data_IF_591408919985
#
_entry.id   IF_591408919985
#
_cell.length_a   1.000
_cell.length_b   1.000
_cell.length_c   1.000
_cell.angle_alpha   90.00
_cell.angle_beta   90.00
_cell.angle_gamma   90.00
#
_symmetry.space_group_name_H-M   'P 1'
#
loop_
_entity.id
_entity.type
_entity.pdbx_description
1 polymer ?
#
# COMPACT_ATOMS: atom_id res chain seq x y z
N UNK A 1 -1.16 15.81 -11.97
CA UNK A 1 0.16 15.14 -12.04
C UNK A 1 1.09 15.27 -13.24
N UNK A 2 1.94 15.00 -13.07
CA UNK A 2 3.20 15.09 -14.30
C UNK A 2 3.51 14.09 -14.68
N UNK A 3 3.62 13.36 -15.99
CA UNK A 3 4.22 12.48 -16.58
C UNK A 3 5.56 12.20 -16.90
N UNK A 4 6.12 11.39 -17.67
CA UNK A 4 7.60 11.37 -18.21
C UNK A 4 7.21 11.93 -19.73
N UNK A 5 7.78 12.74 -19.62
CA UNK A 5 7.91 13.69 -20.98
C UNK A 5 7.38 15.33 -21.09
N UNK A 6 5.69 15.43 -19.74
CA UNK A 6 6.30 17.18 -19.55
C UNK A 6 7.16 17.33 -18.84
N UNK A 7 7.96 17.00 -18.34
CA UNK A 7 9.02 17.60 -17.20
C UNK A 7 10.13 18.17 -18.47
N UNK A 8 9.72 20.00 -18.43
CA UNK A 8 10.56 20.53 -19.00
C UNK A 8 11.91 21.53 -18.42
N UNK A 9 12.10 21.21 -17.01
CA UNK A 9 12.76 22.00 -16.14
C UNK A 9 14.00 20.78 -15.28
N UNK A 10 15.10 21.29 -15.54
CA UNK A 10 16.17 20.60 -14.57
C UNK A 10 16.25 20.85 -13.10
N UNK A 11 15.45 22.09 -12.53
CA UNK A 11 15.51 22.40 -11.28
C UNK A 11 14.11 22.63 -10.72
N UNK A 12 13.38 22.28 -9.82
CA UNK A 12 12.47 22.53 -9.35
C UNK A 12 12.22 22.63 -7.81
N UNK A 13 11.48 23.07 -6.85
CA UNK A 13 11.58 23.41 -5.87
C UNK A 13 10.28 23.18 -5.23
N UNK A 14 9.89 23.46 -3.76
CA UNK A 14 9.17 23.09 -3.33
C UNK A 14 9.24 23.39 -1.57
N UNK A 15 8.09 23.33 -0.57
CA UNK A 15 8.32 23.20 0.80
C UNK A 15 9.12 21.87 1.09
N UNK A 16 7.86 21.27 0.87
CA UNK A 16 7.95 19.50 0.96
C UNK A 16 8.13 18.87 0.21
N UNK A 17 9.02 18.06 -0.01
CA UNK A 17 9.07 17.02 -0.90
C UNK A 17 8.52 15.37 -0.74
N UNK A 18 7.94 15.08 -1.05
CA UNK A 18 7.22 13.58 -0.54
C UNK A 18 7.77 12.22 -1.28
N UNK A 19 8.78 11.34 -1.24
CA UNK A 19 9.24 10.60 -1.88
C UNK A 19 8.66 9.60 -1.60
N UNK A 20 7.43 8.80 -2.49
CA UNK A 20 6.42 7.60 -2.44
C UNK A 20 5.62 8.32 -2.36
N UNK A 21 4.38 7.57 -2.91
CA UNK A 21 2.99 7.92 -2.97
C UNK A 21 2.00 6.87 -2.13
N UNK A 22 2.50 5.98 -2.13
CA UNK A 22 2.24 4.95 -1.42
C UNK A 22 1.31 5.82 0.13
N UNK A 23 1.22 4.73 0.59
CA UNK A 23 0.22 4.66 2.10
C UNK A 23 0.65 6.14 2.97
N UNK A 24 1.75 6.18 3.68
CA UNK A 24 2.65 6.92 4.34
C UNK A 24 2.85 8.47 3.41
N UNK A 25 3.45 8.30 2.37
CA UNK A 25 3.62 9.60 1.95
C UNK A 25 2.47 10.49 1.55
N UNK A 26 0.97 9.62 0.66
CA UNK A 26 -0.24 10.44 0.44
C UNK A 26 -0.68 10.72 1.49
N UNK A 27 -0.80 10.32 2.57
CA UNK A 27 -1.49 10.57 3.93
C UNK A 27 -0.70 12.21 4.67
N UNK A 28 0.83 11.81 4.65
CA UNK A 28 1.46 12.42 5.31
C UNK A 28 1.27 14.15 4.19
N UNK A 29 1.52 14.16 2.92
CA UNK A 29 1.57 15.29 1.91
C UNK A 29 0.42 15.79 1.49
N UNK A 30 -0.50 15.11 1.64
CA UNK A 30 -2.27 15.24 1.10
C UNK A 30 -2.33 16.47 2.67
N UNK A 31 -2.06 16.56 3.75
CA UNK A 31 -2.40 16.63 4.90
C UNK A 31 -1.54 18.34 5.15
N UNK A 32 -0.09 18.18 5.14
CA UNK A 32 0.56 18.98 4.73
C UNK A 32 -0.16 20.08 3.29
N UNK A 33 -0.13 19.45 2.11
CA UNK A 33 -0.85 20.41 0.85
C UNK A 33 -2.44 21.18 1.44
N UNK A 34 -3.03 20.28 2.19
CA UNK A 34 -4.50 20.68 2.75
C UNK A 34 -4.50 22.36 3.98
N UNK A 35 -3.08 22.27 4.57
CA UNK A 35 -2.53 22.86 5.07
C UNK A 35 -2.04 24.08 4.46
N UNK A 36 -1.85 24.19 3.43
CA UNK A 36 -0.83 25.26 2.49
C UNK A 36 -0.19 24.97 2.00
N UNK A 37 0.65 24.08 2.68
CA UNK A 37 2.12 24.05 2.12
C UNK A 37 1.81 23.94 0.45
N UNK A 38 3.39 23.99 -0.21
CA UNK A 38 3.68 23.64 -1.58
C UNK A 38 4.73 22.53 -1.25
N UNK A 39 3.53 21.21 -1.75
CA UNK A 39 4.35 19.69 -1.44
C UNK A 39 4.24 19.06 -3.35
N UNK A 40 5.48 18.64 -3.31
CA UNK A 40 5.71 17.85 -4.97
C UNK A 40 6.07 16.33 -4.04
N UNK A 41 5.20 15.39 -4.69
CA UNK A 41 5.26 14.21 -4.52
C UNK A 41 5.81 13.51 -5.42
N UNK A 42 7.07 12.75 -5.55
CA UNK A 42 8.05 11.83 -6.64
C UNK A 42 7.46 10.35 -6.14
N UNK A 43 6.95 9.80 -7.71
CA UNK A 43 6.42 8.50 -7.33
C UNK A 43 7.68 7.92 -8.66
N UNK A 44 8.31 6.89 -8.25
CA UNK A 44 8.84 6.12 -9.17
C UNK A 44 8.17 5.34 -10.50
N UNK A 45 6.74 5.01 -9.99
CA UNK A 45 5.62 3.92 -10.95
C UNK A 45 5.06 5.35 -11.79
N UNK A 46 4.18 4.75 -13.01
CA UNK A 46 3.48 5.55 -13.77
C UNK A 46 2.14 5.78 -12.81
N UNK A 47 1.82 6.65 -13.49
CA UNK A 47 0.54 7.12 -13.22
C UNK A 47 -1.04 6.16 -14.13
N UNK A 48 -1.72 5.65 -13.64
CA UNK A 48 -2.76 4.70 -14.54
C UNK A 48 -4.00 4.91 -13.19
N UNK A 49 -4.87 6.01 -14.75
CA UNK A 49 -6.12 6.37 -13.90
C UNK A 49 -7.09 4.85 -13.99
N UNK A 50 -8.06 4.84 -12.60
CA UNK A 50 -9.19 3.90 -12.57
C UNK A 50 -9.82 3.61 -13.68
N UNK A 51 -10.13 4.24 -14.69
CA UNK A 51 -10.63 4.18 -16.11
C UNK A 51 -9.34 2.32 -17.08
N UNK A 52 -8.37 2.90 -16.64
CA UNK A 52 -7.60 2.12 -17.17
C UNK A 52 -7.02 0.45 -16.80
N UNK A 53 -7.56 0.31 -15.51
CA UNK A 53 -7.42 -1.02 -14.68
C UNK A 53 -8.85 -2.01 -15.51
N UNK A 54 -8.53 -3.18 -15.80
CA UNK A 54 -8.89 -4.16 -16.21
C UNK A 54 -8.60 -5.70 -15.23
N UNK A 55 -10.03 -6.58 -15.84
CA UNK A 55 -9.41 -7.42 -15.24
C UNK A 55 -8.47 -9.23 -15.60
N UNK A 56 -7.37 -8.40 -16.41
CA UNK A 56 -6.56 -9.19 -16.58
C UNK A 56 -5.21 -9.10 -16.14
N UNK A 57 -4.85 -10.29 -15.26
CA UNK A 57 -3.69 -9.99 -14.54
C UNK A 57 -2.44 -10.05 -14.76
N UNK A 58 -1.91 -10.28 -16.42
CA UNK A 58 -0.93 -9.97 -16.84
C UNK A 58 -0.79 -8.76 -17.17
N UNK A 59 -1.48 -8.21 -18.12
CA UNK A 59 -1.60 -6.65 -17.63
C UNK A 59 -1.02 -5.81 -16.60
N UNK A 60 -2.18 -6.16 -15.72
CA UNK A 60 -2.18 -5.56 -14.79
C UNK A 60 -0.80 -5.50 -13.25
N UNK A 61 -0.61 -6.73 -13.45
CA UNK A 61 1.01 -7.02 -12.85
C UNK A 61 1.62 -5.95 -13.45
N UNK A 62 1.72 -5.90 -14.89
CA UNK A 62 3.35 -5.31 -15.55
C UNK A 62 3.10 -4.09 -15.25
N UNK A 63 1.78 -3.45 -15.48
CA UNK A 63 1.67 -2.31 -15.16
C UNK A 63 1.77 -1.58 -13.29
N UNK A 64 1.28 -1.97 -12.90
CA UNK A 64 1.19 -1.69 -10.97
C UNK A 64 2.07 -2.52 -9.72
N UNK A 65 2.78 -3.23 -10.53
CA UNK A 65 3.91 -3.95 -9.75
C UNK A 65 5.24 -4.06 -9.87
N UNK A 66 6.23 -4.02 -9.44
CA UNK A 66 7.87 -3.81 -8.95
C UNK A 66 8.19 -5.07 -10.20
N UNK A 67 8.75 -5.33 -11.33
CA UNK A 67 9.59 -6.29 -11.47
C UNK A 67 7.87 -7.09 -12.37
N UNK A 68 6.88 -7.18 -12.44
CA UNK A 68 5.83 -7.41 -13.10
C UNK A 68 5.34 -8.43 -11.92
N UNK A 69 5.39 -8.52 -10.42
CA UNK A 69 5.05 -8.88 -9.84
C UNK A 69 5.97 -10.26 -9.14
N UNK A 70 7.54 -10.11 -9.57
CA UNK A 70 7.97 -11.16 -9.33
C UNK A 70 9.31 -10.61 -9.17
N UNK A 71 9.62 -10.47 -7.57
CA UNK A 71 10.98 -10.18 -6.94
C UNK A 71 10.86 -10.56 -5.40
N UNK A 72 11.85 -12.10 -5.65
CA UNK A 72 11.92 -12.52 -4.81
C UNK A 72 13.26 -12.47 -3.72
N UNK A 73 12.97 -12.72 -2.39
CA UNK A 73 13.80 -12.31 -1.49
C UNK A 73 15.23 -13.38 -1.53
N UNK A 74 16.19 -13.43 -1.88
CA UNK A 74 16.87 -14.60 -1.73
C UNK A 74 17.35 -14.72 -0.76
N UNK A 75 16.41 -15.80 0.37
CA UNK A 75 17.36 -16.80 1.23
C UNK A 75 16.58 -18.46 1.77
N UNK A 76 16.18 -18.62 2.79
CA UNK A 76 16.29 -20.01 2.97
C UNK A 76 15.66 -19.96 3.83
N UNK A 77 13.96 -20.05 3.70
CA UNK A 77 13.13 -20.01 2.45
C UNK A 77 13.38 -19.32 1.56
N UNK A 78 13.26 -19.26 0.40
CA UNK A 78 12.84 -18.09 -1.28
C UNK A 78 11.73 -17.77 -0.69
N UNK A 79 11.51 -16.45 -0.85
CA UNK A 79 9.91 -15.69 -0.47
C UNK A 79 9.71 -14.69 -1.71
N UNK A 80 8.25 -14.52 -1.86
CA UNK A 80 8.25 -13.99 -3.09
C UNK A 80 7.64 -12.79 -2.30
N UNK A 81 8.03 -11.48 -3.00
CA UNK A 81 8.27 -10.29 -2.17
C UNK A 81 7.03 -9.63 -3.78
N UNK A 82 5.94 -8.97 -2.79
CA UNK A 82 4.88 -8.03 -3.81
C UNK A 82 5.23 -6.72 -3.42
N UNK A 83 5.53 -5.87 -4.60
CA UNK A 83 5.44 -4.22 -4.33
C UNK A 83 4.68 -3.41 -5.14
N UNK A 84 4.22 -2.29 -5.08
CA UNK A 84 3.29 -1.91 -5.91
C UNK A 84 4.63 -0.24 -6.25
N UNK A 85 4.61 -0.31 -7.48
CA UNK A 85 5.32 0.50 -8.11
C UNK A 85 4.18 1.96 -9.62
N UNK A 86 3.56 2.08 -8.69
CA UNK A 86 2.31 3.30 -9.21
C UNK A 86 2.53 3.87 -8.38
N UNK A 87 1.70 5.15 -8.68
CA UNK A 87 1.03 6.30 -8.46
C UNK A 87 -0.08 5.57 -7.49
N UNK A 88 0.10 6.09 -5.89
CA UNK A 88 -0.72 5.21 -5.10
C UNK A 88 -0.01 3.71 -4.26
N UNK A 89 0.74 3.64 -4.81
CA UNK A 89 1.53 2.30 -4.11
C UNK A 89 1.02 0.89 -3.90
N UNK A 90 1.43 0.43 -3.00
CA UNK A 90 0.98 -0.57 -2.66
C UNK A 90 -0.49 -0.44 -1.85
N UNK A 91 -1.40 0.65 -1.73
CA UNK A 91 -2.90 0.71 -1.52
C UNK A 91 -3.27 0.30 -2.88
N UNK A 92 -2.82 0.68 -4.08
CA UNK A 92 -3.31 0.17 -5.43
C UNK A 92 -3.65 -1.22 -5.49
N UNK A 93 -2.63 -2.33 -5.13
CA UNK A 93 -2.48 -3.55 -5.04
C UNK A 93 -2.79 -4.55 -4.09
N UNK A 94 -3.44 -3.94 -2.35
CA UNK A 94 -3.37 -4.48 -1.55
C UNK A 94 -4.96 -5.02 -1.59
N UNK A 95 -5.01 -6.16 -0.77
CA UNK A 95 -6.10 -6.38 -0.33
C UNK A 95 -7.45 -5.66 0.23
N UNK A 96 -7.52 -4.60 0.59
CA UNK A 96 -8.28 -3.63 0.99
C UNK A 96 -8.56 -3.51 2.61
N UNK A 97 -8.28 -5.08 3.07
CA UNK A 97 -8.28 -5.03 4.68
C UNK A 97 -7.91 -4.17 4.96
N UNK A 98 -8.10 -3.12 6.09
CA UNK A 98 -7.95 -1.76 7.15
C UNK A 98 -8.09 -1.98 8.39
N UNK A 99 -7.38 -2.71 9.31
CA UNK A 99 -7.65 -3.26 10.60
C UNK A 99 -6.77 -1.97 11.57
N UNK A 100 -7.10 -1.54 12.61
CA UNK A 100 -6.56 -0.62 13.64
C UNK A 100 -5.67 -1.78 14.27
N UNK A 101 -4.28 -1.23 14.71
CA UNK A 101 -3.28 -1.81 15.43
C UNK A 101 -3.84 -2.37 16.66
N UNK A 102 -3.37 -3.52 17.01
CA UNK A 102 -4.33 -4.02 18.61
C UNK A 102 -3.43 -3.35 20.15
N UNK A 103 -4.11 -3.03 20.47
CA UNK A 103 -4.08 -2.37 21.98
C UNK A 103 -2.84 -3.08 22.30
N UNK A 104 -2.46 -4.01 22.25
CA UNK A 104 -1.39 -5.15 23.01
C UNK A 104 -0.31 -4.92 22.36
N UNK A 105 -0.38 -4.66 21.03
CA UNK A 105 0.76 -4.07 20.35
C UNK A 105 1.41 -3.16 20.26
N UNK A 106 0.78 -1.69 20.65
CA UNK A 106 1.22 -0.60 21.18
C UNK A 106 1.04 0.15 22.50
N UNK A 107 0.96 -1.44 23.26
CA UNK A 107 1.53 -1.31 24.64
C UNK A 107 3.05 -1.82 25.04
N UNK A 108 2.98 -2.82 23.91
CA UNK A 108 4.56 -3.23 24.02
C UNK A 108 5.42 -1.87 23.32
N UNK A 109 4.50 -1.36 22.16
CA UNK A 109 5.87 -0.41 21.88
C UNK A 109 6.16 0.22 22.71
N UNK A 110 5.35 0.97 23.48
CA UNK A 110 5.62 1.84 24.91
C UNK A 110 6.57 1.22 25.59
N UNK A 111 6.50 0.65 26.05
CA UNK A 111 7.34 -0.47 27.25
C UNK A 111 8.09 -0.80 26.65
N UNK A 112 9.08 -1.49 25.50
CA UNK A 112 9.91 -1.95 24.92
C UNK A 112 10.87 -1.42 23.87
N UNK A 113 9.64 -0.32 23.12
CA UNK A 113 10.84 0.83 22.57
C UNK A 113 10.40 2.65 23.12
N UNK A 114 10.17 2.63 24.19
CA UNK A 114 9.68 3.90 24.94
C UNK A 114 8.67 5.16 23.81
N UNK A 115 8.49 4.07 23.13
CA UNK A 115 7.30 5.02 21.83
C UNK A 115 5.94 5.71 23.07
N UNK A 116 6.14 6.52 23.77
CA UNK A 116 4.99 7.15 24.73
C UNK A 116 4.35 7.93 24.41
N UNK A 117 4.19 8.22 23.07
CA UNK A 117 3.07 9.18 22.16
C UNK A 117 2.05 7.89 21.60
N UNK A 118 2.43 6.61 21.30
CA UNK A 118 1.43 6.09 20.56
C UNK A 118 0.77 5.14 21.46
N UNK A 119 -0.11 5.53 22.24
CA UNK A 119 -1.06 4.72 23.20
C UNK A 119 -2.04 4.57 22.38
N UNK A 120 -3.04 3.54 22.63
CA UNK A 120 -4.36 3.67 21.96
C UNK A 120 -5.24 4.50 22.02
N UNK A 121 -5.17 5.50 23.11
CA UNK A 121 -6.10 6.74 23.22
C UNK A 121 -6.20 7.26 22.59
N UNK A 122 -4.08 7.73 22.33
CA UNK A 122 -3.88 8.84 21.33
C UNK A 122 -3.98 8.77 19.96
N UNK A 123 -3.91 7.30 19.47
CA UNK A 123 -4.19 6.81 18.42
C UNK A 123 -5.56 7.33 18.05
N UNK A 124 -6.62 6.66 19.20
CA UNK A 124 -7.87 6.54 18.04
C UNK A 124 -8.68 7.51 17.86
N UNK A 125 -8.31 9.03 17.97
CA UNK A 125 -9.21 9.69 17.23
C UNK A 125 -8.29 9.81 15.26
N UNK A 126 -7.03 9.14 15.54
CA UNK A 126 -6.57 9.15 13.89
C UNK A 126 -6.80 8.22 13.36
N UNK A 127 -7.26 7.03 13.94
CA UNK A 127 -7.52 5.68 13.35
C UNK A 127 -9.11 5.90 12.93
N UNK A 128 -10.34 6.84 13.53
CA UNK A 128 -10.98 7.04 13.35
C UNK A 128 -11.50 8.16 12.23
N UNK A 129 -10.39 9.28 11.97
CA UNK A 129 -9.96 9.61 10.99
C UNK A 129 -9.95 9.30 9.84
N UNK A 130 -8.81 8.23 9.58
CA UNK A 130 -8.39 7.33 8.85
C UNK A 130 -9.50 6.76 8.21
N UNK A 131 -10.54 6.05 9.08
CA UNK A 131 -11.69 4.84 8.79
C UNK A 131 -12.89 5.60 8.17
N UNK A 132 -13.00 7.14 8.30
CA UNK A 132 -13.67 7.65 7.58
C UNK A 132 -13.34 8.43 6.25
N UNK A 133 -11.77 8.49 6.33
CA UNK A 133 -11.42 9.60 4.97
C UNK A 133 -11.24 8.14 3.60
N UNK A 134 -11.40 7.03 4.21
CA UNK A 134 -11.12 5.76 3.59
C UNK A 134 -12.67 4.80 3.57
N UNK A 135 -13.63 5.37 3.90
CA UNK A 135 -15.02 5.07 4.13
C UNK A 135 -14.57 3.28 3.95
N UNK A 136 -14.15 2.99 5.71
CA UNK A 136 -14.55 1.49 5.91
C UNK A 136 -15.40 1.47 6.66
N UNK A 137 -15.62 -0.13 6.00
CA UNK A 137 -16.92 -0.47 6.43
C UNK A 137 -17.08 -1.84 6.94
N UNK A 138 -17.06 -1.94 7.97
CA UNK A 138 -17.10 -3.91 8.63
C UNK A 138 -18.10 -4.39 8.27
N UNK A 139 -19.67 -3.87 8.41
CA UNK A 139 -20.64 -4.97 7.88
C UNK A 139 -21.26 -4.82 6.49
N UNK A 140 -20.74 -3.97 5.49
CA UNK A 140 -22.01 -3.71 4.53
C UNK A 140 -21.38 -4.73 3.22
N UNK A 141 -19.94 -4.74 3.40
CA UNK A 141 -19.16 -5.20 2.28
C UNK A 141 -18.95 -6.56 2.43
N UNK A 142 -18.76 -6.90 4.09
CA UNK A 142 -18.26 -8.19 4.60
C UNK A 142 -19.67 -8.48 5.36
N UNK A 143 -20.13 -9.01 4.91
CA UNK A 143 -21.82 -9.54 5.50
C UNK A 143 -22.04 -11.38 4.76
N UNK A 144 -22.67 -11.65 5.75
CA UNK A 144 -22.97 -13.13 5.32
C UNK A 144 -23.72 -13.16 3.87
N UNK A 145 -24.31 -12.41 3.51
CA UNK A 145 -24.90 -11.88 2.09
C UNK A 145 -23.97 -11.70 0.93
N UNK A 146 -22.59 -11.14 1.14
CA UNK A 146 -21.95 -10.86 0.12
C UNK A 146 -20.30 -11.80 0.50
N UNK A 147 -20.51 -12.69 1.36
CA UNK A 147 -19.66 -13.64 1.35
C UNK A 147 -19.43 -14.32 0.09
N UNK A 148 -18.53 -15.32 -0.06
CA UNK A 148 -18.14 -15.89 -1.38
C UNK A 148 -17.78 -17.43 -0.77
N UNK A 149 -18.75 -17.89 -1.75
CA UNK A 149 -18.38 -19.71 -1.37
C UNK A 149 -17.16 -20.38 -0.21
N UNK A 150 -16.28 -20.05 -0.60
CA UNK A 150 -14.62 -19.82 -0.18
C UNK A 150 -14.83 -19.74 1.63
N UNK A 151 -15.26 -18.67 1.49
CA UNK A 151 -15.38 -17.73 2.87
C UNK A 151 -16.33 -18.46 3.70
N UNK A 152 -17.62 -18.60 3.23
CA UNK A 152 -18.83 -19.76 3.95
C UNK A 152 -17.83 -21.12 4.12
N UNK A 153 -17.81 -21.43 3.30
CA UNK A 153 -16.74 -22.80 3.82
C UNK A 153 -15.70 -22.65 5.23
N UNK A 154 -14.85 -21.82 5.22
CA UNK A 154 -13.89 -21.19 6.56
C UNK A 154 -14.97 -21.30 7.46
N UNK A 155 -16.18 -20.62 7.23
CA UNK A 155 -16.82 -20.22 8.37
C UNK A 155 -18.07 -21.08 8.82
N UNK A 156 -18.30 -22.37 8.14
CA UNK A 156 -18.75 -23.36 8.23
C UNK A 156 -18.01 -24.44 9.14
N UNK A 157 -16.03 -24.33 8.95
CA UNK A 157 -15.64 -25.30 9.39
C UNK A 157 -14.97 -24.48 10.99
N UNK A 158 -15.15 -23.12 10.55
CA UNK A 158 -14.77 -22.47 12.21
C UNK A 158 -15.83 -23.27 13.40
N UNK A 159 -17.23 -22.77 12.74
CA UNK A 159 -18.06 -23.19 13.26
C UNK A 159 -18.29 -24.40 14.42
N UNK A 160 -18.01 -25.66 13.14
CA UNK A 160 -17.75 -26.93 13.65
C UNK A 160 -16.48 -27.03 14.61
N UNK A 161 -15.65 -26.28 14.52
CA UNK A 161 -14.45 -26.36 16.17
C UNK A 161 -14.60 -25.24 16.93
N UNK A 162 -15.67 -24.25 17.14
CA UNK A 162 -16.24 -23.37 17.68
C UNK A 162 -15.37 -22.32 17.90
N UNK A 163 -14.10 -22.02 16.48
CA UNK A 163 -13.44 -21.42 16.90
C UNK A 163 -14.44 -19.73 16.55
N UNK A 164 -13.50 -18.59 16.33
CA UNK A 164 -14.35 -17.42 16.57
C UNK A 164 -13.46 -17.02 15.25
N UNK A 165 -15.17 -16.16 14.19
CA UNK A 165 -14.64 -15.38 13.01
C UNK A 165 -14.93 -14.18 13.15
N UNK A 166 -14.75 -13.40 11.98
CA UNK A 166 -14.76 -11.70 12.55
C UNK A 166 -14.82 -11.60 10.71
N UNK A 167 -15.61 -10.39 10.35
CA UNK A 167 -15.59 -9.74 9.40
C UNK A 167 -14.47 -8.60 8.66
N UNK A 168 -13.75 -8.67 7.73
CA UNK A 168 -12.54 -7.90 7.87
C UNK A 168 -12.96 -6.73 7.20
N UNK A 169 -13.25 -5.26 8.25
CA UNK A 169 -13.30 -4.33 7.99
C UNK A 169 -12.12 -3.65 6.72
N UNK A 170 -12.83 -3.27 5.36
CA UNK A 170 -12.63 -3.07 4.27
C UNK A 170 -13.02 -1.08 3.73
N UNK A 171 -11.56 -0.96 3.35
CA UNK A 171 -11.10 0.57 2.82
C UNK A 171 -12.27 0.52 1.27
N UNK A 172 -13.52 0.74 1.62
CA UNK A 172 -13.99 0.48 0.07
C UNK A 172 -15.61 1.29 -0.08
N UNK A 173 -15.79 1.85 -1.02
CA UNK A 173 -17.16 2.57 -1.54
C UNK A 173 -17.81 1.83 -2.60
N UNK A 174 -19.30 1.54 -2.32
CA UNK A 174 -20.15 0.69 -3.49
C UNK A 174 -19.07 -0.43 -4.31
N UNK A 175 -18.40 -1.29 -3.50
CA UNK A 175 -18.03 -2.26 -3.68
C UNK A 175 -18.54 -3.45 -4.58
N UNK A 176 -18.05 -3.42 -6.25
CA UNK A 176 -19.03 -4.65 -6.90
C UNK A 176 -18.32 -5.71 -6.68
N UNK A 177 -18.18 -6.53 -6.16
CA UNK A 177 -17.47 -7.58 -5.84
C UNK A 177 -16.99 -8.62 -6.83
N UNK A 178 -15.70 -7.45 -7.73
CA UNK A 178 -15.12 -8.02 -8.93
C UNK A 178 -13.89 -8.58 -8.25
N UNK A 179 -13.94 -9.30 -7.13
CA UNK A 179 -12.27 -9.62 -6.41
C UNK A 179 -11.43 -9.21 -7.54
N UNK A 180 -11.17 -7.57 -7.63
CA UNK A 180 -9.99 -7.23 -8.41
C UNK A 180 -9.13 -6.37 -7.23
N UNK A 181 -9.33 -7.03 -6.30
CA UNK A 181 -8.51 -5.87 -5.53
C UNK A 181 -6.61 -5.53 -5.36
N UNK A 182 -6.30 -6.92 -5.91
CA UNK A 182 -4.65 -7.11 -5.84
C UNK A 182 -4.33 -6.39 -7.26
N UNK A 183 -4.98 -6.46 -8.37
CA UNK A 183 -4.58 -6.09 -9.59
C UNK A 183 -5.15 -4.49 -10.27
N UNK A 184 -5.49 -3.26 -8.98
CA UNK A 184 -6.09 -2.65 -9.51
C UNK A 184 -7.44 -2.52 -9.62
N UNK A 185 -8.79 -1.94 -8.47
CA UNK A 185 -9.81 -1.93 -8.75
C UNK A 185 -10.70 -1.06 -9.90
N UNK A 186 -11.25 -1.84 -10.83
CA UNK A 186 -11.72 -1.09 -12.08
C UNK A 186 -12.65 -0.52 -11.41
N UNK A 187 -13.36 -0.69 -10.61
CA UNK A 187 -14.64 0.14 -10.35
C UNK A 187 -14.15 1.66 -9.79
N UNK A 188 -12.92 1.42 -9.18
CA UNK A 188 -12.89 2.70 -8.32
C UNK A 188 -13.47 2.64 -6.91
N UNK A 189 -14.09 1.21 -6.30
CA UNK A 189 -14.73 1.12 -5.29
C UNK A 189 -13.66 0.97 -4.14
N UNK A 190 -12.24 0.68 -4.03
CA UNK A 190 -11.74 0.24 -3.64
C UNK A 190 -10.69 1.77 -3.34
N UNK A 191 -10.95 2.14 -2.17
CA UNK A 191 -10.55 3.55 -1.55
C UNK A 191 -8.58 3.34 -1.32
N UNK A 192 -7.94 3.10 -2.16
CA UNK A 192 -6.69 3.29 -2.32
C UNK A 192 -6.71 5.01 -2.03
N UNK A 193 -4.95 5.19 -1.82
CA UNK A 193 -4.43 6.74 -2.22
C UNK A 193 -4.61 7.21 -3.14
N UNK A 194 -5.18 6.76 -4.59
CA UNK A 194 -4.91 6.85 -5.72
C UNK A 194 -6.53 7.65 -5.49
N UNK A 195 -7.11 7.40 -5.33
CA UNK A 195 -8.77 7.63 -5.40
C UNK A 195 -9.32 8.35 -4.12
N UNK A 196 -8.59 8.36 -2.93
CA UNK A 196 -9.09 9.04 -1.38
C UNK A 196 -7.98 10.18 -1.73
N UNK A 197 -6.70 10.06 -1.11
CA UNK A 197 -5.77 10.98 -0.13
C UNK A 197 -5.39 11.92 -1.67
N UNK A 198 -4.50 11.34 -2.34
CA UNK A 198 -3.88 12.03 -3.60
C UNK A 198 -4.75 13.04 -4.32
N UNK A 199 -6.29 12.47 -4.96
CA UNK A 199 -7.09 14.01 -5.74
C UNK A 199 -7.00 14.61 -4.37
N UNK A 200 -7.35 14.52 -3.16
CA UNK A 200 -7.38 15.85 -2.27
C UNK A 200 -6.12 16.85 -2.18
N UNK A 201 -4.88 16.33 -2.36
CA UNK A 201 -3.39 16.90 -2.39
C UNK A 201 -3.60 17.37 -3.42
N UNK A 202 -3.87 17.21 -4.74
CA UNK A 202 -4.06 17.82 -6.11
C UNK A 202 -4.74 19.05 -5.88
N UNK A 203 -6.27 19.05 -5.11
CA UNK A 203 -7.12 19.83 -5.45
C UNK A 203 -6.32 21.11 -4.04
N UNK A 204 -5.36 20.42 -3.46
CA UNK A 204 -4.98 21.41 -2.70
C UNK A 204 -3.84 22.13 -3.16
N UNK A 205 -3.67 21.67 -4.42
CA UNK A 205 -2.38 22.65 -5.09
C UNK A 205 -0.98 21.66 -4.89
N UNK A 206 -1.07 20.67 -4.43
CA UNK A 206 -0.06 19.29 -4.39
C UNK A 206 0.36 19.09 -5.97
N UNK A 207 1.67 18.55 -6.33
CA UNK A 207 2.02 18.59 -7.53
C UNK A 207 2.64 16.79 -7.46
N UNK A 208 2.39 16.06 -8.41
CA UNK A 208 2.51 14.69 -8.64
C UNK A 208 3.72 14.61 -9.64
N UNK A 209 5.10 13.67 -9.52
CA UNK A 209 5.96 13.72 -10.51
C UNK A 209 5.69 12.30 -10.53
N UNK A 210 5.42 11.36 -11.33
CA UNK A 210 4.81 9.99 -11.87
C UNK A 210 6.42 9.67 -12.98
N UNK A 211 6.63 8.75 -12.60
CA UNK A 211 7.99 7.90 -13.37
C UNK A 211 9.03 8.41 -13.42
N UNK A 212 9.10 8.88 -12.02
CA UNK A 212 10.10 10.07 -11.73
C UNK A 212 11.10 9.44 -10.37
N UNK A 213 12.17 8.69 -10.50
CA UNK A 213 13.05 7.61 -9.70
C UNK A 213 13.88 8.55 -8.83
N UNK A 214 13.79 8.70 -7.53
CA UNK A 214 14.79 9.44 -6.67
C UNK A 214 15.70 8.39 -6.72
N UNK A 215 17.05 8.97 -7.19
CA UNK A 215 18.03 8.54 -7.05
C UNK A 215 19.41 8.91 -6.05
N UNK A 216 19.31 9.43 -5.23
CA UNK A 216 20.52 10.11 -4.55
C UNK A 216 19.62 11.38 -3.86
N UNK A 217 19.84 11.54 -2.44
CA UNK A 217 19.54 13.07 -1.51
C UNK A 217 21.03 13.43 -1.22
N UNK A 218 20.97 14.60 -1.46
CA UNK A 218 22.12 15.31 -0.97
C UNK A 218 22.23 16.22 -0.07
N UNK A 219 22.98 15.71 1.21
CA UNK A 219 22.83 16.60 2.33
C UNK A 219 24.39 16.61 2.62
N UNK A 220 24.61 17.92 3.93
CA UNK A 220 25.90 18.16 4.17
C UNK A 220 25.67 18.56 5.82
N UNK A 221 26.26 18.49 6.52
CA UNK A 221 26.41 18.89 7.89
C UNK A 221 24.96 18.50 8.68
N UNK A 222 24.49 16.93 8.78
CA UNK A 222 23.28 16.74 8.95
C UNK A 222 21.92 17.42 8.47
N UNK A 223 22.29 17.65 7.74
CA UNK A 223 20.81 18.89 6.82
C UNK A 223 20.46 18.13 5.13
N UNK A 224 19.64 17.75 4.87
CA UNK A 224 19.40 16.84 3.74
C UNK A 224 19.13 18.79 2.43
N UNK A 225 20.03 18.75 1.49
CA UNK A 225 19.52 20.08 0.84
C UNK A 225 18.28 19.76 -0.67
N UNK A 226 18.55 18.81 -1.28
CA UNK A 226 18.06 18.50 -2.77
C UNK A 226 18.44 17.13 -2.77
N UNK A 227 16.82 16.73 -3.71
CA UNK A 227 17.21 15.46 -4.25
C UNK A 227 17.53 15.32 -5.57
N UNK A 228 18.20 14.11 -6.09
CA UNK A 228 18.66 14.00 -7.86
C UNK A 228 17.44 12.73 -8.10
N UNK A 229 16.74 13.09 -8.90
CA UNK A 229 15.50 12.31 -9.50
C UNK A 229 16.04 11.72 -11.23
N UNK A 230 15.56 10.64 -11.74
CA UNK A 230 15.86 10.47 -12.94
C UNK A 230 14.39 10.45 -13.67
N UNK A 231 14.16 10.45 -14.50
CA UNK A 231 13.07 10.80 -15.15
C UNK A 231 13.29 10.26 -16.96
N UNK A 232 12.23 9.41 -17.38
CA UNK A 232 12.84 9.04 -18.75
C UNK A 232 11.62 10.30 -19.90
N UNK A 233 12.39 10.85 -20.69
CA UNK A 233 11.99 11.57 -20.92
C UNK A 233 12.35 11.48 -22.96
N UNK A 234 11.02 11.04 -23.67
CA UNK A 234 11.60 10.90 -24.74
C UNK A 234 12.56 9.10 -25.16
N UNK A 235 12.33 8.17 -24.73
CA UNK A 235 13.60 7.11 -24.22
C UNK A 235 15.07 7.62 -24.07
N UNK A 236 15.04 8.55 -22.97
CA UNK A 236 16.42 9.38 -22.54
C UNK A 236 16.47 9.53 -21.42
N UNK A 237 17.25 9.25 -20.67
CA UNK A 237 17.79 9.38 -18.93
C UNK A 237 18.06 11.25 -19.09
N UNK A 238 16.72 11.33 -18.20
CA UNK A 238 17.42 13.43 -17.69
C UNK A 238 17.35 13.28 -15.75
N UNK A 239 18.62 13.82 -15.41
CA UNK A 239 18.26 13.88 -14.26
C UNK A 239 17.76 15.26 -13.58
N UNK A 240 16.77 15.26 -13.10
CA UNK A 240 16.43 16.64 -12.07
C UNK A 240 16.80 16.66 -10.62
N UNK A 241 16.73 18.06 -10.30
CA UNK A 241 17.38 18.41 -9.45
C UNK A 241 15.88 18.60 -8.68
N UNK A 242 15.83 18.29 -7.21
CA UNK A 242 14.39 19.11 -6.37
C UNK A 242 14.71 19.56 -5.21
N UNK A 243 15.06 20.78 -4.85
CA UNK A 243 15.26 21.68 -3.71
C UNK A 243 13.91 21.47 -2.94
N UNK A 244 14.43 21.61 -1.48
CA UNK A 244 12.93 21.28 -0.76
C UNK A 244 13.07 22.39 1.15
N UNK A 245 12.58 22.26 1.87
CA UNK A 245 12.92 23.16 2.56
C UNK A 245 12.71 21.84 3.96
N UNK A 246 11.70 20.60 3.79
CA UNK A 246 11.72 19.38 4.48
C UNK A 246 11.58 18.41 3.38
N UNK A 247 11.85 16.99 3.86
CA UNK A 247 12.03 15.90 3.22
C UNK A 247 10.86 14.59 3.78
N UNK A 248 10.17 14.19 3.56
CA UNK A 248 9.55 12.80 3.67
C UNK A 248 9.96 11.71 2.97
N UNK A 249 10.27 10.50 3.25
CA UNK A 249 10.90 9.68 2.62
C UNK A 249 10.10 8.46 3.00
N UNK A 250 8.95 8.14 2.05
CA UNK A 250 7.88 6.83 2.20
C UNK A 250 8.13 5.85 1.14
N UNK A 251 9.08 5.49 0.73
CA UNK A 251 9.32 4.83 -0.91
C UNK A 251 9.40 3.34 0.04
N UNK A 252 8.85 3.00 1.04
CA UNK A 252 7.95 1.72 1.03
C UNK A 252 9.39 0.84 1.99
N UNK A 253 9.09 -0.23 2.59
CA UNK A 253 10.00 -1.11 3.34
C UNK A 253 11.56 -1.32 2.72
N UNK A 254 11.94 -1.45 1.48
CA UNK A 254 12.99 -1.91 0.81
C UNK A 254 13.32 -0.75 0.16
N UNK A 255 12.45 -0.03 -0.66
CA UNK A 255 13.61 1.28 -1.41
C UNK A 255 13.98 2.38 -0.73
N UNK A 256 13.21 2.71 1.09
CA UNK A 256 13.62 3.59 1.32
C UNK A 256 14.84 3.20 2.12
N UNK A 257 15.46 2.44 2.65
CA UNK A 257 16.82 1.83 3.38
C UNK A 257 17.39 1.88 1.91
N UNK A 258 17.52 1.43 0.75
CA UNK A 258 18.30 1.13 -0.16
C UNK A 258 18.15 3.03 -0.71
N UNK A 259 17.45 3.82 -0.54
CA UNK A 259 17.64 5.28 -1.16
C UNK A 259 18.68 5.81 0.10
N UNK A 260 17.99 5.41 1.87
CA UNK A 260 19.15 6.01 2.84
C UNK A 260 20.44 5.52 2.53
N UNK A 261 20.87 4.38 2.03
CA UNK A 261 22.11 3.52 2.12
C UNK A 261 22.87 4.81 0.85
N UNK A 262 22.07 4.80 -0.31
CA UNK A 262 23.25 4.85 -1.44
C UNK A 262 23.35 6.71 -1.49
N UNK A 263 22.83 7.15 -0.48
CA UNK A 263 22.62 8.69 -0.38
C UNK A 263 23.74 8.87 1.12
N UNK A 264 24.30 7.84 1.62
CA UNK A 264 25.14 7.76 3.16
C UNK A 264 24.36 8.69 4.03
N UNK A 265 23.36 8.34 4.11
CA UNK A 265 22.58 9.14 5.16
C UNK A 265 22.21 7.89 6.44
N UNK A 266 22.46 5.95 6.33
CA UNK A 266 21.88 5.70 7.28
C UNK A 266 23.27 4.47 7.22
N UNK A 267 23.64 4.15 7.84
CA UNK A 267 24.56 2.86 7.96
C UNK A 267 23.81 1.54 8.62
N UNK A 268 22.77 2.11 9.35
CA UNK A 268 21.71 0.77 9.92
C UNK A 268 20.57 0.68 9.29
N UNK A 269 20.18 2.05 8.11
CA UNK A 269 19.03 1.00 7.53
C UNK A 269 18.96 -0.21 6.42
N UNK A 270 18.36 -0.76 6.91
CA UNK A 270 17.73 -1.67 5.85
C UNK A 270 18.88 -3.11 6.64
N UNK A 271 19.42 -2.91 7.48
CA UNK A 271 19.98 -4.06 8.19
C UNK A 271 19.09 -5.27 8.97
N UNK A 272 17.88 -5.19 8.94
CA UNK A 272 16.93 -5.97 8.85
C UNK A 272 15.79 -5.75 8.68
N UNK A 273 15.03 -6.91 8.10
CA UNK A 273 14.03 -6.71 7.45
C UNK A 273 12.94 -7.81 8.28
N UNK A 274 11.84 -7.27 8.56
CA UNK A 274 10.47 -7.95 9.05
C UNK A 274 9.25 -7.82 7.63
N UNK A 275 8.52 -8.86 8.17
CA UNK A 275 7.56 -8.98 7.40
C UNK A 275 6.81 -9.97 8.11
N UNK A 276 5.41 -9.94 7.98
CA UNK A 276 3.93 -10.85 7.90
C UNK A 276 4.18 -12.05 6.76
N UNK A 277 4.81 -13.03 7.25
CA UNK A 277 4.75 -14.82 6.73
C UNK A 277 3.64 -15.30 6.66
N UNK A 278 3.21 -15.67 5.13
CA UNK A 278 2.29 -16.08 4.93
C UNK A 278 2.44 -17.46 4.50
N UNK A 279 1.75 -18.72 5.45
CA UNK A 279 1.49 -20.00 4.68
C UNK A 279 -0.05 -20.45 3.92
N UNK A 280 0.32 -20.87 3.17
CA UNK A 280 -1.17 -20.87 2.18
C UNK A 280 -1.26 -22.81 2.32
N UNK A 281 -2.45 -23.04 2.76
CA UNK A 281 -3.13 -24.26 2.99
C UNK A 281 -3.92 -24.39 1.47
N UNK A 282 -4.03 -25.21 0.76
CA UNK A 282 -5.19 -25.61 -0.32
C UNK A 282 -5.81 -26.75 -0.07
N UNK A 283 -7.29 -26.76 -0.41
CA UNK A 283 -8.45 -27.01 0.13
C UNK A 283 -9.05 -27.57 -1.31
N UNK A 284 -9.43 -28.83 -1.60
CA UNK A 284 -10.27 -29.00 -3.03
C UNK A 284 -11.47 -29.41 -2.15
N UNK A 285 -12.57 -29.04 -2.95
CA UNK A 285 -13.68 -29.51 -2.26
C UNK A 285 -14.22 -30.33 -3.61
N UNK A 286 -15.46 -30.91 -3.43
CA UNK A 286 -16.05 -31.64 -4.78
C UNK A 286 -17.02 -31.26 -5.60
N UNK A 287 -17.42 -29.77 -4.84
CA UNK A 287 -17.99 -28.85 -5.61
C UNK A 287 -17.44 -28.07 -6.19
N UNK A 288 -17.76 -26.85 -7.24
CA UNK A 288 -17.21 -25.70 -7.65
C UNK A 288 -17.46 -24.73 -6.57
N UNK A 289 -16.36 -23.70 -6.09
CA UNK A 289 -16.52 -22.93 -5.37
C UNK A 289 -16.34 -21.40 -5.65
N UNK A 290 -15.69 -21.49 -6.80
CA UNK A 290 -15.72 -19.92 -7.48
C UNK A 290 -15.04 -18.99 -6.59
N UNK A 291 -14.11 -19.32 -6.29
CA UNK A 291 -12.79 -18.29 -4.98
C UNK A 291 -12.01 -16.97 -5.87
N UNK A 292 -12.42 -17.01 -6.92
CA UNK A 292 -12.72 -15.84 -8.13
C UNK A 292 -13.04 -15.17 -8.28
N UNK A 293 -14.28 -14.96 -7.56
CA UNK A 293 -15.41 -14.08 -7.40
C UNK A 293 -15.64 -13.48 -6.54
N UNK A 294 -16.72 -12.60 -6.15
CA UNK A 294 -16.86 -11.64 -4.66
C UNK A 294 -15.91 -11.05 -3.97
N UNK A 295 -15.53 -11.26 -2.98
CA UNK A 295 -14.40 -10.38 -2.00
C UNK A 295 -13.29 -10.81 -1.47
N UNK A 296 -12.72 -10.31 -1.67
CA UNK A 296 -11.17 -10.97 -1.13
C UNK A 296 -11.27 -11.00 -0.08
N UNK A 297 -10.85 -12.06 0.89
CA UNK A 297 -10.31 -12.60 2.37
C UNK A 297 -11.65 -11.81 3.01
N UNK A 298 -13.32 -11.98 2.83
CA UNK A 298 -14.18 -11.29 3.81
C UNK A 298 -14.13 -11.18 5.23
N UNK A 299 -13.46 -12.38 5.65
CA UNK A 299 -13.85 -13.03 6.47
C UNK A 299 -12.58 -13.35 6.98
N UNK A 300 -12.15 -13.42 8.44
CA UNK A 300 -10.67 -13.84 9.48
C UNK A 300 -11.11 -14.49 10.39
N UNK A 301 -10.62 -15.59 10.84
CA UNK A 301 -10.75 -16.26 11.96
C UNK A 301 -9.61 -16.14 12.70
N UNK A 302 -9.74 -15.07 14.34
CA UNK A 302 -9.20 -14.81 15.01
C UNK A 302 -8.90 -15.62 16.56
N UNK A 303 -9.23 -17.15 16.77
CA UNK A 303 -9.17 -17.94 17.34
C UNK A 303 -7.66 -17.74 17.81
N UNK A 304 -6.68 -17.44 17.10
CA UNK A 304 -5.13 -17.74 17.52
C UNK A 304 -4.80 -16.40 17.25
N UNK A 305 -5.45 -15.59 17.80
CA UNK A 305 -4.87 -14.17 17.60
C UNK A 305 -3.90 -13.59 18.84
N UNK A 306 -3.69 -14.24 20.10
CA UNK A 306 -2.88 -14.06 21.11
C UNK A 306 -1.39 -14.91 20.15
N UNK A 307 -2.14 -15.89 19.70
CA UNK A 307 -0.29 -16.59 18.63
C UNK A 307 0.35 -15.63 17.63
N UNK A 308 -0.28 -14.19 17.49
CA UNK A 308 -0.22 -13.97 16.38
C UNK A 308 -0.54 -14.16 14.82
N UNK A 309 -1.45 -14.93 14.88
CA UNK A 309 -1.84 -15.93 13.96
C UNK A 309 -3.43 -15.40 13.70
N UNK A 310 -3.82 -15.13 11.82
CA UNK A 310 -5.18 -15.32 11.50
C UNK A 310 -5.11 -16.42 10.38
N UNK A 311 -6.22 -16.37 10.48
CA UNK A 311 -6.69 -17.65 9.29
C UNK A 311 -7.59 -17.11 8.46
N UNK A 312 -7.64 -16.78 6.79
CA UNK A 312 -8.40 -16.19 5.88
C UNK A 312 -8.16 -16.92 4.63
N UNK A 313 -9.14 -16.71 3.94
CA UNK A 313 -9.30 -17.04 2.12
C UNK A 313 -8.25 -16.37 1.82
N UNK A 314 -7.80 -17.09 0.93
CA UNK A 314 -6.55 -16.38 -0.03
C UNK A 314 -7.38 -16.52 -1.78
N UNK A 315 -8.23 -16.29 -1.99
CA UNK A 315 -8.81 -16.28 -3.36
C UNK A 315 -7.71 -15.82 -4.36
N UNK A 316 -7.36 -16.07 -5.25
CA UNK A 316 -6.86 -15.44 -6.54
C UNK A 316 -7.34 -15.84 -7.98
N UNK A 317 -7.81 -14.96 -8.93
CA UNK A 317 -7.92 -15.69 -10.22
C UNK A 317 -7.38 -16.71 -10.58
N UNK A 318 -7.82 -17.50 -11.10
CA UNK A 318 -7.22 -18.52 -11.94
C UNK A 318 -6.08 -18.05 -12.71
N UNK A 319 -5.49 -17.12 -13.40
CA UNK A 319 -4.88 -16.49 -13.83
C UNK A 319 -3.59 -16.36 -13.21
N UNK A 320 -3.67 -15.79 -11.73
CA UNK A 320 -2.52 -15.65 -10.95
C UNK A 320 -1.62 -17.08 -10.43
N UNK A 321 -2.51 -17.95 -10.37
CA UNK A 321 -1.95 -19.24 -10.35
C UNK A 321 -1.17 -19.71 -11.34
N UNK A 322 -1.67 -19.32 -12.50
CA UNK A 322 -0.69 -19.77 -13.84
C UNK A 322 0.64 -19.31 -13.73
N UNK A 323 0.70 -18.39 -13.40
CA UNK A 323 2.23 -17.13 -13.33
C UNK A 323 3.42 -17.56 -12.21
#
# INVERSE_FOLDING_TARGET
>A
ILKSGDYIKDKYSCDYLVIGTGAGGSVAGTLLAEKGCDVVFIEEGGYFPTSSFNNKVGDMTAKLYRNRGISPLIGKPLVALAEGRCVGGGTVINGEGLFRTPKRILDEWQQDYGLMGYSYANLEGHFQKVERDLNVESKSISSEKNTNLDSQKLIEGAKKLNWRTEFVPRAAKNCQYTNSCSIGCPTGAKQSTLVSYLPRAIDAGAKIFSDCRVTKIIHSKGTAHYAIAEVIVKNKKHKIKIYFNYLVIAGGAIQTPHLLKKSNMSKNAGKKLEFHMNVKVIARFPESIYADKGTMFPVQIHEFENEDCYINTSAVKPSYLAM
#
